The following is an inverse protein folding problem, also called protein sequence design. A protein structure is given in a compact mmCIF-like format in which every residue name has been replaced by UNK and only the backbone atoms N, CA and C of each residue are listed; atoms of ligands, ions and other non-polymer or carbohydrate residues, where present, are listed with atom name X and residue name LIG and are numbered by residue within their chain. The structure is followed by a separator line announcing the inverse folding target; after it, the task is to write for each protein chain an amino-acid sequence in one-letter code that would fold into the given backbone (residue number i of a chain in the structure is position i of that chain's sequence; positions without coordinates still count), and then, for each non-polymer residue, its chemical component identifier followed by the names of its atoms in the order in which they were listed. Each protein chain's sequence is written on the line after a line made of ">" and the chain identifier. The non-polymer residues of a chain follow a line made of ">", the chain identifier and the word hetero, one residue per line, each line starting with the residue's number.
data_IF_888947343430
#
_entry.id   IF_888947343430
#
_cell.length_a   1.000
_cell.length_b   1.000
_cell.length_c   1.000
_cell.angle_alpha   90.00
_cell.angle_beta   90.00
_cell.angle_gamma   90.00
#
_symmetry.space_group_name_H-M   'P 1'
#
loop_
_entity.id
_entity.type
_entity.pdbx_description
1 polymer ?
#
# COMPACT_ATOMS: atom_id res chain seq x y z
N UNK A 1 -14.31 13.47 7.56
CA UNK A 1 -14.04 12.32 7.01
C UNK A 1 -12.41 12.25 7.27
N UNK A 2 -12.10 11.48 8.37
CA UNK A 2 -10.45 11.27 8.13
C UNK A 2 -10.43 10.30 7.33
N UNK A 3 -9.88 10.14 6.47
CA UNK A 3 -10.10 9.42 5.03
C UNK A 3 -8.66 8.28 4.85
N UNK A 4 -9.18 7.15 5.36
CA UNK A 4 -8.23 5.75 5.33
C UNK A 4 -6.90 6.12 4.42
N UNK A 5 -6.70 6.82 3.75
CA UNK A 5 -5.05 7.43 2.83
C UNK A 5 -4.31 8.18 4.22
N UNK A 6 -4.87 8.52 4.87
CA UNK A 6 -3.71 9.57 6.21
C UNK A 6 -3.07 8.32 7.32
N UNK A 7 -3.47 6.96 7.53
CA UNK A 7 -2.96 6.13 7.65
C UNK A 7 -1.89 5.60 6.47
N UNK A 8 -1.94 5.61 5.44
CA UNK A 8 -1.16 5.16 4.71
C UNK A 8 0.17 6.41 4.37
N UNK A 9 -0.06 7.18 4.51
CA UNK A 9 0.82 8.56 3.76
C UNK A 9 1.86 8.58 5.31
N UNK A 10 1.41 8.81 6.45
CA UNK A 10 2.07 8.54 7.37
C UNK A 10 2.72 7.77 7.71
N UNK A 11 2.47 6.12 7.34
CA UNK A 11 3.11 5.39 7.19
C UNK A 11 4.59 5.47 6.24
N UNK A 12 4.33 5.99 4.88
CA UNK A 12 4.93 6.40 3.54
C UNK A 12 5.94 7.39 4.93
N UNK A 13 5.88 8.34 5.05
CA UNK A 13 6.68 9.51 5.89
C UNK A 13 7.53 8.91 6.70
N UNK A 14 7.38 7.91 7.58
CA UNK A 14 7.67 7.38 8.91
C UNK A 14 8.99 6.24 8.02
N UNK A 15 8.76 5.60 7.46
CA UNK A 15 9.11 4.78 6.33
C UNK A 15 10.73 5.81 5.71
N UNK A 16 10.27 7.13 5.26
CA UNK A 16 11.54 7.83 5.01
C UNK A 16 12.49 8.21 5.60
N UNK A 17 12.00 8.58 7.10
CA UNK A 17 12.33 9.08 8.07
C UNK A 17 13.69 7.84 8.56
N UNK A 18 13.13 6.48 8.88
CA UNK A 18 13.71 5.42 8.67
C UNK A 18 14.89 5.25 7.66
N UNK A 19 15.00 5.21 6.46
CA UNK A 19 15.36 5.32 5.34
C UNK A 19 16.82 6.73 5.43
N UNK A 20 16.22 7.73 6.02
CA UNK A 20 17.10 8.80 6.10
C UNK A 20 17.89 8.80 7.08
N UNK A 21 17.55 8.10 8.45
CA UNK A 21 18.33 7.99 9.52
C UNK A 21 19.46 6.68 9.20
N UNK A 22 19.27 5.71 8.42
CA UNK A 22 19.89 4.90 8.18
C UNK A 22 21.09 5.36 7.21
N UNK A 23 20.67 6.07 6.18
CA UNK A 23 21.45 6.70 5.25
C UNK A 23 22.40 7.76 6.14
N UNK A 24 22.17 8.13 6.77
CA UNK A 24 23.53 9.51 7.62
C UNK A 24 24.26 8.49 8.49
N UNK A 25 24.03 7.34 9.44
CA UNK A 25 25.20 6.68 9.22
C UNK A 25 25.51 7.21 10.98
N UNK A 26 24.97 7.66 11.49
CA UNK A 26 24.99 8.01 12.74
C UNK A 26 24.60 7.54 13.85
N UNK A 27 24.25 6.12 13.34
CA UNK A 27 23.77 5.22 14.73
C UNK A 27 24.99 4.20 14.79
N UNK A 28 24.60 3.83 15.69
CA UNK A 28 25.41 2.51 16.23
C UNK A 28 24.77 1.11 15.62
N UNK A 29 25.68 0.06 15.45
CA UNK A 29 25.40 -0.79 14.85
C UNK A 29 23.86 -1.40 15.01
N UNK A 30 23.97 -1.90 16.43
CA UNK A 30 22.47 -2.60 16.97
C UNK A 30 21.35 -1.48 16.77
N UNK A 31 21.79 -0.12 16.77
CA UNK A 31 20.35 0.97 16.61
C UNK A 31 20.01 1.10 15.13
N UNK A 32 21.19 0.72 14.47
CA UNK A 32 20.96 0.32 12.73
C UNK A 32 20.08 -1.22 12.81
N UNK A 33 20.35 -1.71 13.06
CA UNK A 33 19.62 -3.19 12.67
C UNK A 33 18.59 -3.07 13.12
N UNK A 34 17.97 -2.48 14.13
CA UNK A 34 16.22 -1.86 14.75
C UNK A 34 15.98 -1.13 13.83
N UNK A 35 16.46 -0.15 13.50
CA UNK A 35 15.77 0.76 12.56
C UNK A 35 15.30 -0.25 10.79
N UNK A 36 16.46 -0.96 10.39
CA UNK A 36 16.65 -1.81 9.22
C UNK A 36 15.34 -2.55 9.61
N UNK A 37 15.37 -3.24 10.35
CA UNK A 37 14.03 -4.51 11.19
C UNK A 37 12.60 -3.20 11.07
N UNK A 38 12.75 -2.37 11.25
CA UNK A 38 10.99 -1.88 11.63
C UNK A 38 11.24 -1.38 9.94
N UNK A 39 12.23 -0.57 9.18
CA UNK A 39 11.71 -0.26 8.16
C UNK A 39 11.29 -1.36 7.04
N UNK A 40 11.80 -2.98 7.43
CA UNK A 40 11.33 -3.63 6.60
C UNK A 40 9.94 -4.18 6.96
N UNK A 41 9.99 -3.93 8.61
CA UNK A 41 8.31 -4.28 8.64
C UNK A 41 7.15 -3.56 7.80
N UNK A 42 7.50 -2.23 8.05
CA UNK A 42 6.89 -0.86 7.49
C UNK A 42 6.61 -0.68 6.12
N UNK A 43 7.73 -1.15 5.47
CA UNK A 43 7.97 -1.42 3.93
C UNK A 43 7.08 -2.73 3.42
N UNK A 44 6.83 -3.81 4.03
CA UNK A 44 6.02 -4.81 3.79
C UNK A 44 4.22 -4.35 3.76
N UNK A 45 3.76 -3.90 5.24
CA UNK A 45 2.69 -3.27 5.17
C UNK A 45 2.09 -2.51 4.55
N UNK A 46 2.80 -1.04 4.42
CA UNK A 46 2.46 -0.67 3.14
C UNK A 46 1.91 -1.63 2.04
N UNK A 47 3.27 -2.25 1.38
CA UNK A 47 3.10 -3.19 0.03
C UNK A 47 2.04 -3.82 0.48
N UNK A 48 1.40 -4.59 1.28
CA UNK A 48 0.27 -5.44 1.67
C UNK A 48 -1.08 -4.29 1.11
N UNK A 49 -0.98 -3.38 1.57
CA UNK A 49 -2.30 -2.17 1.19
C UNK A 49 -2.38 -1.66 0.31
N UNK A 50 -1.03 -1.74 -0.34
CA UNK A 50 -1.40 -1.02 -2.05
C UNK A 50 -1.91 -2.41 -2.81
N UNK A 51 -1.52 -3.65 -2.72
CA UNK A 51 -2.41 -4.61 -3.32
C UNK A 51 -3.62 -5.32 -2.91
N UNK A 52 -3.82 -4.82 -1.73
CA UNK A 52 -5.52 -4.71 -1.07
C UNK A 52 -6.27 -3.59 -2.04
N UNK A 53 -5.59 -2.30 -2.37
CA UNK A 53 -5.73 -1.21 -3.05
C UNK A 53 -6.57 -1.90 -4.37
N UNK A 54 -5.14 -2.07 -5.15
CA UNK A 54 -5.12 -2.66 -6.11
C UNK A 54 -6.27 -3.67 -6.57
N UNK A 55 -6.36 -4.88 -5.87
CA UNK A 55 -7.29 -5.69 -6.31
C UNK A 55 -8.70 -5.47 -5.75
N UNK A 56 -9.12 -4.44 -5.04
CA UNK A 56 -10.01 -3.88 -5.22
C UNK A 56 -10.60 -2.85 -6.04
N UNK A 57 -9.41 -2.46 -6.65
CA UNK A 57 -9.86 -1.65 -8.16
C UNK A 57 -10.16 -2.69 -9.00
N UNK A 58 -9.41 -4.04 -9.14
CA UNK A 58 -9.77 -4.77 -10.67
C UNK A 58 -10.81 -5.56 -10.38
N UNK A 59 -11.19 -5.74 -9.02
CA UNK A 59 -12.39 -6.08 -8.82
C UNK A 59 -13.94 -5.20 -9.15
N UNK A 60 -13.44 -4.27 -8.75
CA UNK A 60 -14.52 -2.96 -9.55
C UNK A 60 -14.52 -2.94 -11.06
N UNK A 61 -13.37 -2.52 -11.63
CA UNK A 61 -13.35 -3.03 -13.06
C UNK A 61 -14.00 -4.13 -13.72
N UNK A 62 -13.81 -5.44 -13.25
CA UNK A 62 -14.38 -6.33 -13.69
C UNK A 62 -16.10 -6.60 -13.06
N UNK A 63 -16.43 -6.26 -12.23
CA UNK A 63 -18.26 -5.31 -11.86
C UNK A 63 -18.66 -4.83 -12.87
N UNK A 64 -18.11 -3.63 -13.05
CA UNK A 64 -18.25 -2.41 -14.13
C UNK A 64 -18.74 -2.71 -15.87
N UNK A 65 -17.71 -3.84 -16.15
CA UNK A 65 -17.45 -4.49 -17.38
C UNK A 65 -18.54 -5.39 -17.66
N UNK A 66 -18.69 -6.35 -16.12
CA UNK A 66 -20.03 -7.18 -15.93
C UNK A 66 -21.47 -6.69 -15.92
N UNK A 67 -21.59 -5.47 -15.77
CA UNK A 67 -23.12 -4.92 -15.79
C UNK A 67 -23.43 -4.41 -17.30
N UNK A 68 -21.74 -3.63 -17.81
CA UNK A 68 -22.15 -3.53 -19.50
C UNK A 68 -22.30 -4.36 -20.96
N UNK A 69 -22.09 -5.73 -19.92
CA UNK A 69 -22.37 -7.01 -20.93
C UNK A 69 -23.83 -6.80 -21.06
N UNK A 70 -23.82 -6.40 -22.35
CA UNK A 70 -25.76 -6.12 -23.12
C UNK A 70 -25.92 -7.94 -23.38
N UNK A 71 -26.68 -8.36 -22.48
CA UNK A 71 -26.98 -9.61 -22.57
C UNK A 71 -27.71 -9.72 -24.50
N UNK A 72 -27.47 -10.57 -25.38
CA UNK A 72 -28.21 -10.44 -26.40
C UNK A 72 -29.55 -11.20 -26.09
N UNK A 73 -30.51 -9.90 -26.11
CA UNK A 73 -31.95 -9.80 -25.78
C UNK A 73 -32.44 -11.00 -26.78
N UNK A 74 -32.91 -12.40 -26.33
CA UNK A 74 -33.59 -13.23 -27.57
C UNK A 74 -34.93 -12.18 -27.43
N UNK A 75 -34.93 -12.00 -29.11
CA UNK A 75 -36.65 -11.96 -29.43
C UNK A 75 -36.51 -13.13 -30.11
N UNK A 76 -37.94 -13.26 -29.30
CA UNK A 76 -38.98 -13.96 -29.35
C UNK A 76 -39.32 -13.84 -31.31
#
# INVERSE_FOLDING_TARGET
>A
MKTKLEPFEKGLDKLEGIVRELETGEKGLEDSLVLFEDGMKLAHQLSSRLEEAKHRVEVLIKEGEGKFRAEPRSEE
#
